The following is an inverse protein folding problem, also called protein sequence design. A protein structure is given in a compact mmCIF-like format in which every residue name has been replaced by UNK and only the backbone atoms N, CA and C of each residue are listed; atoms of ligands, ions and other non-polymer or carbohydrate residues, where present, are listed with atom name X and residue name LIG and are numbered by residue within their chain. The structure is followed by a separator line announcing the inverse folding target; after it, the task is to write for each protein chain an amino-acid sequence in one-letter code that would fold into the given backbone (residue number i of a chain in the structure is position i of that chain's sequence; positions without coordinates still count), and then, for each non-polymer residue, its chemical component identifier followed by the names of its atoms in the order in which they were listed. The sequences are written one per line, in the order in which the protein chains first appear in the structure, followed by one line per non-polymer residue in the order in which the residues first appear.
data_IF_095589113495
#
_entry.id   IF_095589113495
#
_cell.length_a   1.000
_cell.length_b   1.000
_cell.length_c   1.000
_cell.angle_alpha   90.00
_cell.angle_beta   90.00
_cell.angle_gamma   90.00
#
_symmetry.space_group_name_H-M   'P 1'
#
loop_
_entity.id
_entity.type
_entity.pdbx_description
1 polymer ?
#
# COMPACT_ATOMS: atom_id res chain seq x y z
N UNK A 1 9.44 -15.52 36.95
CA UNK A 1 10.84 -15.86 35.36
C UNK A 1 10.71 -14.78 34.81
N UNK A 2 12.15 -14.35 34.60
CA UNK A 2 12.54 -12.79 34.17
C UNK A 2 13.32 -13.45 32.67
N UNK A 3 12.20 -13.12 31.78
CA UNK A 3 12.49 -13.32 30.59
C UNK A 3 13.59 -11.73 29.93
N UNK A 4 15.21 -12.41 29.93
CA UNK A 4 15.82 -11.66 29.30
C UNK A 4 15.51 -11.20 27.79
N UNK A 5 14.79 -10.05 27.56
CA UNK A 5 14.41 -9.79 25.73
C UNK A 5 15.91 -9.77 25.18
N UNK A 6 16.43 -10.59 24.80
CA UNK A 6 17.80 -10.52 23.72
C UNK A 6 17.79 -9.95 22.62
N UNK A 7 17.56 -8.14 22.61
CA UNK A 7 17.66 -7.40 21.65
C UNK A 7 18.29 -7.89 20.57
N UNK A 8 18.43 -8.55 19.62
CA UNK A 8 19.22 -9.66 18.44
C UNK A 8 18.99 -8.01 17.80
N UNK A 9 20.38 -7.81 17.68
CA UNK A 9 20.39 -6.18 16.60
C UNK A 9 20.19 -5.90 15.54
N UNK A 10 20.53 -7.61 14.54
CA UNK A 10 21.13 -7.49 13.29
C UNK A 10 19.52 -8.89 12.57
N UNK A 11 18.57 -8.98 13.30
CA UNK A 11 17.17 -8.95 12.64
C UNK A 11 16.66 -7.76 11.54
N UNK A 12 17.38 -8.14 10.37
CA UNK A 12 16.81 -7.01 9.42
C UNK A 12 15.75 -7.00 9.29
N UNK A 13 14.68 -5.51 9.91
CA UNK A 13 13.85 -4.88 9.24
C UNK A 13 12.68 -5.12 8.58
N UNK A 14 13.65 -5.58 7.20
CA UNK A 14 13.39 -6.07 5.81
C UNK A 14 13.51 -7.46 5.67
N UNK A 15 13.78 -8.69 6.47
CA UNK A 15 14.36 -10.01 6.61
C UNK A 15 13.50 -10.72 4.98
N UNK A 16 14.47 -11.06 4.50
CA UNK A 16 14.68 -11.59 2.79
C UNK A 16 14.72 -13.32 3.23
N UNK A 17 13.78 -14.10 2.41
CA UNK A 17 14.80 -15.56 2.07
C UNK A 17 15.27 -16.08 0.96
N UNK A 18 15.63 -15.25 0.70
CA UNK A 18 16.55 -15.60 -1.02
C UNK A 18 15.75 -16.13 -1.47
N UNK A 19 15.04 -16.34 -1.80
CA UNK A 19 13.73 -17.00 -2.97
C UNK A 19 12.97 -16.18 -3.88
N UNK A 20 12.63 -16.18 -4.73
CA UNK A 20 11.79 -15.38 -5.78
C UNK A 20 10.44 -15.76 -5.31
N UNK A 21 9.86 -14.68 -5.05
CA UNK A 21 8.42 -14.48 -4.80
C UNK A 21 7.63 -13.73 -5.81
N UNK A 22 7.80 -14.38 -6.92
CA UNK A 22 7.20 -13.38 -8.15
C UNK A 22 6.05 -12.84 -8.01
N UNK A 23 4.63 -13.75 -7.05
CA UNK A 23 3.62 -12.81 -7.04
C UNK A 23 3.69 -11.73 -6.35
N UNK A 24 3.98 -12.35 -4.95
CA UNK A 24 4.37 -11.13 -3.54
C UNK A 24 4.88 -9.55 -4.44
N UNK A 25 6.19 -10.19 -4.65
CA UNK A 25 7.02 -9.14 -5.58
C UNK A 25 6.10 -8.04 -6.35
N UNK A 26 5.37 -8.63 -7.33
CA UNK A 26 4.19 -7.78 -8.07
C UNK A 26 3.15 -7.33 -7.01
N UNK A 27 2.94 -7.91 -6.25
CA UNK A 27 1.65 -7.36 -5.62
C UNK A 27 2.45 -5.92 -4.72
N UNK A 28 3.73 -6.01 -4.18
CA UNK A 28 3.83 -5.46 -3.57
C UNK A 28 4.62 -4.04 -4.46
N UNK A 29 5.00 -4.33 -5.63
CA UNK A 29 5.22 -3.33 -6.60
C UNK A 29 4.12 -2.72 -7.23
N UNK A 30 3.18 -3.62 -7.62
CA UNK A 30 1.93 -2.81 -8.36
C UNK A 30 0.72 -2.03 -7.09
N UNK A 31 1.17 -2.61 -5.91
CA UNK A 31 0.78 -1.63 -4.65
C UNK A 31 1.22 -0.02 -4.47
N UNK A 32 2.64 -0.24 -4.64
CA UNK A 32 3.73 1.35 -4.43
C UNK A 32 3.56 1.72 -5.34
N UNK A 33 3.29 1.67 -6.77
CA UNK A 33 2.84 2.39 -7.73
C UNK A 33 1.56 2.54 -7.67
N UNK A 34 0.43 1.63 -7.20
CA UNK A 34 -0.99 2.32 -7.02
C UNK A 34 -1.21 3.55 -5.62
N UNK A 35 -0.30 3.44 -4.57
CA UNK A 35 -0.65 4.38 -3.62
C UNK A 35 0.39 5.48 -4.04
N UNK A 36 1.59 5.40 -4.82
CA UNK A 36 2.04 6.89 -5.11
C UNK A 36 1.61 7.63 -6.22
N UNK A 37 0.67 7.34 -7.27
CA UNK A 37 -0.26 7.77 -8.09
C UNK A 37 -1.77 8.46 -7.36
N UNK A 38 -2.18 7.24 -6.10
CA UNK A 38 -3.17 8.03 -5.07
C UNK A 38 -2.58 9.28 -4.64
N UNK A 39 -1.34 9.41 -3.79
CA UNK A 39 -0.71 10.01 -2.61
C UNK A 39 -0.43 11.61 -4.21
N UNK A 40 0.16 11.54 -5.14
CA UNK A 40 0.25 12.44 -5.87
C UNK A 40 -0.51 12.63 -6.61
N UNK A 41 -1.90 12.35 -7.63
CA UNK A 41 -2.80 12.58 -7.77
C UNK A 41 -3.46 13.49 -6.71
N UNK A 42 -3.83 12.86 -5.68
CA UNK A 42 -4.72 13.49 -4.66
C UNK A 42 -4.21 15.25 -4.40
N UNK A 43 -3.25 15.69 -4.59
CA UNK A 43 -2.82 16.97 -4.52
C UNK A 43 -3.38 17.94 -5.47
N UNK A 44 -4.18 17.69 -6.86
CA UNK A 44 -4.72 17.96 -7.63
C UNK A 44 -6.47 17.61 -7.33
N UNK A 45 -6.93 18.99 -7.48
CA UNK A 45 -8.42 18.74 -7.46
C UNK A 45 -9.33 18.57 -8.27
N UNK A 46 -8.54 18.51 -9.56
CA UNK A 46 -9.19 17.69 -10.84
C UNK A 46 -8.96 16.36 -11.04
N UNK A 47 -7.56 15.65 -9.97
CA UNK A 47 -7.52 14.32 -10.26
C UNK A 47 -8.12 13.50 -9.51
N UNK A 48 -9.40 13.74 -8.46
CA UNK A 48 -9.86 13.25 -7.75
C UNK A 48 -10.16 11.93 -7.87
N UNK A 49 -10.75 11.48 -9.32
CA UNK A 49 -10.86 10.23 -9.98
C UNK A 49 -10.31 9.30 -10.10
N UNK A 50 -8.93 9.56 -10.42
CA UNK A 50 -7.49 8.87 -10.62
C UNK A 50 -7.71 8.47 -9.16
N UNK A 51 -7.41 9.67 -8.60
CA UNK A 51 -6.71 9.26 -7.19
C UNK A 51 -7.88 8.37 -6.29
N UNK A 52 -9.20 8.49 -6.26
CA UNK A 52 -10.08 7.43 -5.93
C UNK A 52 -9.93 6.18 -6.01
N UNK A 53 -10.06 6.01 -7.72
CA UNK A 53 -10.03 4.57 -7.61
C UNK A 53 -8.64 4.16 -7.68
N UNK A 54 -7.56 4.52 -7.82
CA UNK A 54 -5.94 4.05 -7.89
C UNK A 54 -5.68 3.70 -6.21
N UNK A 55 -6.35 4.56 -5.29
CA UNK A 55 -6.11 4.23 -3.77
C UNK A 55 -7.10 3.32 -3.47
N UNK A 56 -8.39 3.19 -4.61
CA UNK A 56 -9.15 2.31 -3.85
C UNK A 56 -8.27 0.46 -4.27
N UNK A 57 -8.26 0.32 -5.19
CA UNK A 57 -7.23 -0.73 -6.02
C UNK A 57 -6.02 -0.98 -5.32
N UNK A 58 -5.52 0.29 -4.98
CA UNK A 58 -4.37 0.16 -3.99
C UNK A 58 -4.49 -0.62 -2.48
N UNK A 59 -5.47 -0.03 -2.04
CA UNK A 59 -5.85 -0.28 -0.99
C UNK A 59 -6.31 -1.84 -0.62
N UNK A 60 -7.03 -2.31 -1.91
CA UNK A 60 -7.32 -3.30 -1.65
C UNK A 60 -6.06 -4.56 -2.56
N UNK A 61 -5.56 -4.24 -3.40
CA UNK A 61 -4.27 -5.39 -3.75
C UNK A 61 -3.25 -5.52 -2.41
N UNK A 62 -2.93 -4.25 -1.31
CA UNK A 62 -2.26 -4.31 -0.32
C UNK A 62 -2.99 -5.04 1.10
N UNK A 63 -4.07 -4.88 0.73
CA UNK A 63 -5.11 -5.75 1.59
C UNK A 63 -4.78 -7.62 1.53
N UNK A 64 -5.09 -7.89 0.44
CA UNK A 64 -4.54 -8.97 -0.39
C UNK A 64 -2.81 -9.70 -0.02
N UNK A 65 -2.30 -8.75 -0.22
CA UNK A 65 -0.92 -9.07 -0.26
C UNK A 65 -0.28 -9.28 1.37
N UNK A 66 -0.65 -8.28 2.37
CA UNK A 66 -0.88 -8.93 3.12
C UNK A 66 -1.20 -10.09 3.66
N UNK A 67 -2.02 -11.00 3.05
CA UNK A 67 -2.06 -12.22 3.98
C UNK A 67 -1.42 -13.34 3.32
N UNK A 68 -0.69 -12.85 2.17
CA UNK A 68 0.01 -13.31 1.00
C UNK A 68 1.32 -13.75 0.89
N UNK A 69 1.78 -12.85 1.61
CA UNK A 69 2.81 -12.08 1.56
C UNK A 69 3.78 -13.04 2.66
N UNK A 70 4.72 -13.49 2.32
CA UNK A 70 6.17 -14.78 3.15
C UNK A 70 7.21 -14.07 4.08
N UNK A 71 7.62 -12.90 3.43
CA UNK A 71 8.78 -12.05 4.00
C UNK A 71 8.12 -10.67 4.54
N UNK A 72 8.93 -10.62 5.60
CA UNK A 72 8.86 -9.35 6.22
C UNK A 72 8.96 -8.15 4.95
N UNK A 73 9.92 -8.15 4.30
CA UNK A 73 10.13 -7.19 2.92
C UNK A 73 8.94 -6.58 2.29
N UNK A 74 8.12 -7.81 2.01
CA UNK A 74 7.08 -7.21 1.44
C UNK A 74 5.63 -6.93 1.79
N UNK A 75 5.65 -7.58 3.42
CA UNK A 75 4.03 -6.89 4.06
C UNK A 75 5.03 -5.16 4.95
N UNK A 76 5.81 -5.38 5.11
CA UNK A 76 6.39 -3.88 5.44
C UNK A 76 6.33 -3.10 3.87
N UNK A 77 6.37 -3.26 2.65
CA UNK A 77 6.65 -1.69 1.83
C UNK A 77 4.56 -2.36 1.28
N UNK A 78 4.25 -3.45 1.69
CA UNK A 78 2.52 -3.26 1.25
C UNK A 78 1.64 -2.20 1.98
N UNK A 79 2.20 -2.22 3.27
CA UNK A 79 1.96 -1.23 4.40
C UNK A 79 2.25 0.00 4.12
N UNK A 80 3.32 0.67 3.80
CA UNK A 80 3.72 1.24 3.20
C UNK A 80 2.56 1.87 1.80
N UNK A 81 2.83 1.00 0.97
CA UNK A 81 1.76 1.32 -0.31
C UNK A 81 0.31 1.72 0.06
N UNK A 82 -0.27 0.76 1.43
CA UNK A 82 -0.95 0.85 2.01
C UNK A 82 -1.84 2.30 2.17
N UNK A 83 -1.20 2.22 3.20
CA UNK A 83 -1.03 4.29 3.84
C UNK A 83 -0.92 5.07 2.38
N UNK A 84 0.13 5.19 1.46
CA UNK A 84 -0.10 5.78 0.81
C UNK A 84 -1.59 6.09 -0.03
N UNK A 85 -1.77 4.28 -0.44
CA UNK A 85 -3.21 4.75 -1.21
C UNK A 85 -4.44 4.90 -0.55
N UNK A 86 -4.59 4.23 0.70
CA UNK A 86 -5.48 5.41 1.89
C UNK A 86 -5.50 6.76 1.93
N UNK A 87 -4.61 7.45 2.04
CA UNK A 87 -4.62 8.78 2.13
C UNK A 87 -4.91 9.15 0.83
N UNK A 88 -4.40 8.97 -0.13
CA UNK A 88 -4.91 9.54 -1.71
C UNK A 88 -6.30 9.18 -2.14
N UNK A 89 -7.28 8.69 -1.60
CA UNK A 89 -8.32 7.79 -1.55
C UNK A 89 -9.47 8.42 -0.69
N UNK A 90 -8.84 8.80 0.53
CA UNK A 90 -9.70 9.66 1.64
C UNK A 90 -9.53 11.10 1.02
N UNK A 91 -8.65 11.70 0.23
CA UNK A 91 -8.29 13.10 -0.42
C UNK A 91 -9.43 13.21 -1.55
N UNK A 92 -8.60 11.72 -2.35
CA UNK A 92 -10.29 11.72 -3.58
C UNK A 92 -11.65 11.90 -3.34
N UNK A 93 -12.11 11.04 -2.44
CA UNK A 93 -13.17 10.97 -1.64
C UNK A 93 -14.02 12.25 -1.55
N UNK A 94 -12.89 13.16 -0.83
CA UNK A 94 -13.16 14.11 -0.35
C UNK A 94 -13.85 15.59 -1.34
N UNK A 95 -12.93 15.43 -2.61
CA UNK A 95 -12.84 15.86 -3.98
C UNK A 95 -14.21 15.61 -4.89
N UNK A 96 -14.79 14.73 -4.40
CA UNK A 96 -15.96 14.37 -5.13
C UNK A 96 -16.18 12.71 -6.14
N UNK A 97 -15.43 12.02 -4.92
CA UNK A 97 -15.78 10.57 -5.06
C UNK A 97 -15.56 9.79 -6.13
N UNK A 98 -15.77 8.30 -6.22
CA UNK A 98 -15.21 7.80 -6.78
C UNK A 98 -16.08 8.19 -8.86
N UNK A 99 -16.81 8.70 -8.53
CA UNK A 99 -17.64 8.89 -9.77
C UNK A 99 -17.76 10.63 -10.04
N UNK A 100 -17.04 11.67 -9.48
CA UNK A 100 -16.68 13.06 -9.91
C UNK A 100 -17.88 13.53 -10.42
N UNK A 101 -19.43 13.41 -9.62
CA UNK A 101 -20.35 13.80 -10.47
C UNK A 101 -20.79 12.97 -12.07
N UNK A 102 -20.26 12.13 -12.66
CA UNK A 102 -20.43 11.34 -14.07
C UNK A 102 -21.49 10.33 -14.07
N UNK A 103 -22.27 9.75 -12.38
CA UNK A 103 -23.06 9.37 -12.74
C UNK A 103 -24.70 9.99 -11.81
N UNK A 104 -24.44 11.81 -11.59
CA UNK A 104 -25.45 12.07 -11.03
C UNK A 104 -25.89 13.19 -12.23
#
# INVERSE_FOLDING_TARGET
MAHAVRRNPSASLLNTDHRPHPLQDTLLAATLVLGAIAIISSIFDSLHLLSSWTGLIGILTAAYGQFVSVTTRERFGLIVGLVASAVGFYIGMAHGGLFGGVLG
#
